data_IF_939469637434
#
_entry.id   IF_939469637434
#
_cell.length_a   1.000
_cell.length_b   1.000
_cell.length_c   1.000
_cell.angle_alpha   90.00
_cell.angle_beta   90.00
_cell.angle_gamma   90.00
#
_symmetry.space_group_name_H-M   'P 1'
#
loop_
_entity.id
_entity.type
_entity.pdbx_description
1 polymer ?
#
# COMPACT_ATOMS: atom_id res chain seq x y z
N UNK A 1 19.22 10.49 -4.40
CA UNK A 1 18.70 9.91 -5.01
C UNK A 1 17.83 10.39 -6.34
N UNK A 2 17.46 12.06 -6.14
CA UNK A 2 16.67 12.55 -7.09
C UNK A 2 15.47 12.35 -7.59
N UNK A 3 14.77 11.37 -6.73
CA UNK A 3 13.50 10.53 -7.03
C UNK A 3 12.52 11.92 -7.06
N UNK A 4 10.99 11.12 -7.19
CA UNK A 4 10.12 11.95 -7.70
C UNK A 4 9.00 10.98 -6.65
N UNK A 5 9.19 10.12 -6.36
CA UNK A 5 8.34 9.41 -5.26
C UNK A 5 8.94 8.27 -4.75
N UNK A 6 8.79 7.69 -3.42
CA UNK A 6 10.11 6.76 -2.74
C UNK A 6 8.93 6.14 -1.64
N UNK A 7 8.99 4.74 -2.18
CA UNK A 7 8.33 3.96 -1.15
C UNK A 7 8.75 3.40 -0.33
N UNK A 8 8.49 3.43 0.95
CA UNK A 8 9.40 2.60 2.30
C UNK A 8 8.78 1.97 2.90
N UNK A 9 9.21 0.89 3.40
CA UNK A 9 8.68 -0.06 4.35
C UNK A 9 9.83 -0.59 5.75
N UNK A 10 9.13 -0.97 6.72
CA UNK A 10 9.89 -1.30 8.04
C UNK A 10 10.02 0.61 8.62
N UNK A 11 8.90 1.27 8.33
CA UNK A 11 9.33 2.76 8.81
C UNK A 11 8.65 2.45 10.18
N UNK A 12 9.54 2.98 11.51
CA UNK A 12 9.35 3.32 13.24
C UNK A 12 8.38 4.47 12.73
N UNK A 13 7.26 5.00 13.13
CA UNK A 13 6.41 6.09 13.45
C UNK A 13 7.49 7.18 13.79
N UNK A 14 8.24 7.11 14.71
CA UNK A 14 9.19 7.93 15.25
C UNK A 14 10.08 8.24 14.26
N UNK A 15 10.54 7.59 13.48
CA UNK A 15 11.20 8.22 12.75
C UNK A 15 10.79 8.86 11.55
N UNK A 16 9.52 8.19 11.08
CA UNK A 16 8.79 8.63 9.93
C UNK A 16 8.54 10.41 10.39
N UNK A 17 7.88 10.53 11.75
CA UNK A 17 7.88 11.98 12.41
C UNK A 17 8.44 12.83 12.63
N UNK A 18 9.60 12.44 12.79
CA UNK A 18 11.11 13.45 13.54
C UNK A 18 12.01 13.39 12.55
N UNK A 19 11.82 12.15 11.81
CA UNK A 19 13.61 12.68 11.29
C UNK A 19 12.88 12.59 9.17
N UNK A 20 12.28 11.52 8.55
CA UNK A 20 12.08 11.80 7.37
C UNK A 20 11.39 12.10 7.33
N UNK A 21 9.69 12.80 7.48
CA UNK A 21 9.06 13.68 7.08
C UNK A 21 9.36 15.13 7.14
N UNK A 22 9.78 15.65 8.29
CA UNK A 22 10.92 17.00 7.68
C UNK A 22 11.57 16.96 6.88
N UNK A 23 13.07 16.21 7.07
CA UNK A 23 13.97 16.22 6.07
C UNK A 23 13.40 16.04 4.38
N UNK A 24 12.18 15.43 4.07
CA UNK A 24 11.96 15.06 2.77
C UNK A 24 11.17 16.55 3.03
N UNK A 25 10.46 17.03 3.23
CA UNK A 25 9.66 18.27 3.36
C UNK A 25 10.66 19.37 2.97
N UNK A 26 11.70 19.70 3.29
CA UNK A 26 12.53 20.70 3.66
C UNK A 26 13.18 20.43 2.21
N UNK A 27 12.77 19.59 1.18
CA UNK A 27 12.90 19.35 -0.69
C UNK A 27 12.17 19.09 -1.07
N UNK A 28 10.88 19.89 -0.96
CA UNK A 28 9.77 20.28 -1.34
C UNK A 28 8.98 18.70 -1.34
N UNK A 29 8.90 17.40 -1.01
CA UNK A 29 8.00 16.54 -0.16
C UNK A 29 6.99 16.17 0.50
N UNK A 30 6.21 15.71 -0.04
CA UNK A 30 5.00 15.86 1.18
C UNK A 30 4.95 13.80 1.64
N UNK A 31 4.61 13.47 2.92
CA UNK A 31 4.46 12.10 3.26
C UNK A 31 3.37 11.64 3.33
N UNK A 32 3.11 10.19 3.06
CA UNK A 32 1.74 9.30 3.91
C UNK A 32 2.18 8.25 4.40
N UNK A 33 2.01 8.03 5.98
CA UNK A 33 2.19 6.97 6.64
C UNK A 33 1.27 6.18 6.99
N UNK A 34 1.44 5.12 7.15
CA UNK A 34 0.62 3.59 7.42
C UNK A 34 1.47 2.88 8.48
N UNK A 35 0.56 2.92 9.84
CA UNK A 35 1.15 1.32 10.50
C UNK A 35 0.32 0.38 10.33
N UNK A 36 1.40 -0.97 10.46
CA UNK A 36 1.22 -2.05 10.75
C UNK A 36 0.54 -2.51 11.52
N UNK A 37 -0.84 -2.30 12.05
CA UNK A 37 -1.76 -2.64 13.43
C UNK A 37 -0.88 -2.18 14.71
N UNK A 38 -0.76 -3.20 15.47
CA UNK A 38 -0.43 -2.51 16.82
C UNK A 38 1.20 -2.08 16.78
N UNK A 39 2.35 -3.27 16.13
CA UNK A 39 3.74 -2.57 15.55
C UNK A 39 4.11 -0.95 15.20
N UNK A 40 5.15 -0.81 16.16
CA UNK A 40 5.85 0.93 16.02
C UNK A 40 6.09 1.04 14.64
N UNK A 41 6.43 0.09 13.36
CA UNK A 41 6.71 -0.16 12.20
C UNK A 41 5.18 0.26 11.31
N UNK A 42 5.71 0.75 9.98
CA UNK A 42 4.47 1.17 8.97
C UNK A 42 5.46 0.76 7.79
N UNK A 43 4.61 1.42 6.85
CA UNK A 43 5.02 2.10 5.33
C UNK A 43 4.36 3.58 5.23
N UNK A 44 5.79 3.87 4.55
CA UNK A 44 5.47 5.33 3.79
C UNK A 44 5.47 5.48 2.53
N UNK A 45 4.90 6.46 1.83
CA UNK A 45 4.90 7.33 0.81
C UNK A 45 5.28 8.43 0.63
N UNK A 46 6.05 8.54 -0.10
CA UNK A 46 6.84 10.02 -0.24
C UNK A 46 6.74 10.87 -2.04
N UNK A 47 6.11 12.05 -2.09
CA UNK A 47 6.20 12.61 -3.32
C UNK A 47 6.53 13.94 -3.65
N UNK A 48 6.97 14.44 -4.39
CA UNK A 48 7.58 16.01 -4.64
C UNK A 48 6.00 16.50 -4.85
N UNK A 49 5.92 17.83 -4.44
CA UNK A 49 4.46 18.48 -4.60
C UNK A 49 5.18 19.02 -5.47
N UNK A 50 5.42 19.64 -6.42
CA UNK A 50 6.06 20.25 -7.43
C UNK A 50 5.25 19.61 -8.70
N UNK A 51 5.64 18.24 -8.52
CA UNK A 51 5.19 17.19 -9.92
C UNK A 51 3.63 16.48 -9.40
N UNK A 52 3.74 16.26 -8.52
CA UNK A 52 2.04 15.50 -7.82
C UNK A 52 1.03 16.19 -6.63
N UNK A 53 0.50 15.86 -6.86
CA UNK A 53 -1.05 16.35 -6.25
C UNK A 53 -2.22 15.35 -5.71
N UNK A 54 -1.82 14.41 -4.51
CA UNK A 54 -2.62 13.74 -3.46
C UNK A 54 -4.05 14.06 -3.88
N UNK A 55 -4.26 12.84 -4.37
CA UNK A 55 -6.04 12.69 -4.82
C UNK A 55 -6.53 12.28 -3.19
N UNK A 56 -5.85 10.88 -3.07
CA UNK A 56 -6.99 10.54 -1.90
C UNK A 56 -5.52 9.17 -1.72
N UNK A 57 -5.65 8.54 -0.58
CA UNK A 57 -5.02 7.64 0.21
C UNK A 57 -5.73 6.61 1.16
N UNK A 58 -5.03 5.45 1.10
CA UNK A 58 -5.75 4.57 2.13
C UNK A 58 -4.66 3.60 2.24
N UNK A 59 -4.75 3.04 3.59
CA UNK A 59 -4.44 1.87 4.37
C UNK A 59 -5.45 0.47 4.40
N UNK A 60 -4.83 -0.40 3.81
CA UNK A 60 -5.72 -1.74 3.55
C UNK A 60 -5.36 -2.98 4.44
N UNK A 61 -5.72 -3.52 5.58
CA UNK A 61 -5.51 -4.70 6.23
C UNK A 61 -5.72 -5.56 5.09
N UNK A 62 -5.13 -7.07 4.50
CA UNK A 62 -5.20 -7.78 3.72
C UNK A 62 -6.38 -8.61 4.09
N UNK A 63 -5.51 -9.02 5.64
CA UNK A 63 -6.80 -10.13 6.53
C UNK A 63 -8.06 -9.54 6.47
N UNK A 64 -8.40 -8.37 6.92
CA UNK A 64 -9.49 -7.45 7.10
C UNK A 64 -10.26 -7.60 6.08
N UNK A 65 -10.19 -7.22 4.61
CA UNK A 65 -10.61 -6.68 3.84
C UNK A 65 -10.78 -8.05 2.26
N UNK A 66 -10.89 -9.33 2.35
CA UNK A 66 -10.79 -9.91 1.35
C UNK A 66 -12.43 -9.74 1.12
N UNK A 67 -13.15 -9.98 1.39
CA UNK A 67 -14.85 -9.68 1.18
C UNK A 67 -14.66 -8.34 0.27
N UNK A 68 -14.07 -7.56 0.71
CA UNK A 68 -14.00 -6.21 0.03
C UNK A 68 -13.44 -6.01 -1.26
N UNK A 69 -12.85 -6.90 -2.13
CA UNK A 69 -11.76 -7.03 -2.93
C UNK A 69 -12.57 -8.63 -4.15
N UNK A 70 -13.20 -8.14 -4.67
CA UNK A 70 -14.25 -9.28 -5.16
C UNK A 70 -13.70 -9.99 -6.26
N UNK A 71 -12.33 -9.22 -6.71
CA UNK A 71 -11.80 -10.84 -7.95
C UNK A 71 -11.01 -11.29 -6.64
N UNK A 72 -10.20 -11.02 -5.48
CA UNK A 72 -9.75 -11.48 -4.65
C UNK A 72 -10.44 -12.96 -3.86
N UNK A 73 -12.01 -12.22 -3.57
CA UNK A 73 -13.00 -13.28 -2.65
C UNK A 73 -13.41 -14.37 -3.61
N UNK A 74 -13.59 -13.90 -4.75
CA UNK A 74 -14.09 -15.14 -5.72
C UNK A 74 -12.58 -16.35 -5.75
N UNK A 75 -11.32 -16.18 -5.74
CA UNK A 75 -9.87 -16.95 -5.88
C UNK A 75 -10.16 -17.35 -4.33
N UNK A 76 -10.22 -16.89 -2.94
CA UNK A 76 -10.82 -16.98 -1.73
C UNK A 76 -11.50 -17.84 -1.12
N UNK A 77 -12.32 -17.89 -1.85
CA UNK A 77 -13.76 -19.16 -1.56
C UNK A 77 -12.80 -20.26 -2.13
N UNK A 78 -12.53 -20.24 -3.18
CA UNK A 78 -11.99 -21.61 -3.93
C UNK A 78 -10.85 -22.84 -3.29
N UNK A 79 -10.38 -21.58 -2.21
CA UNK A 79 -9.50 -22.14 -1.31
C UNK A 79 -9.84 -23.59 -0.85
N UNK A 80 -9.88 -24.47 -0.67
CA UNK A 80 -10.40 -25.18 -0.12
C UNK A 80 -9.53 -25.58 1.86
N UNK A 81 -8.38 -25.33 1.21
CA UNK A 81 -7.57 -25.34 2.65
C UNK A 81 -7.03 -24.42 3.62
N UNK A 82 -7.70 -24.68 4.67
CA UNK A 82 -8.32 -23.65 5.98
C UNK A 82 -7.23 -23.50 6.56
N UNK A 83 -5.47 -24.06 6.74
CA UNK A 83 -4.92 -23.89 7.35
C UNK A 83 -3.94 -22.85 6.68
N UNK A 84 -3.71 -22.99 5.14
CA UNK A 84 -3.38 -21.94 4.68
C UNK A 84 -4.44 -19.97 4.48
N UNK A 85 -5.63 -20.40 4.46
CA UNK A 85 -6.46 -19.41 4.60
C UNK A 85 -6.09 -18.51 6.35
N UNK A 86 -6.01 -19.51 7.05
CA UNK A 86 -5.78 -19.30 8.38
C UNK A 86 -4.13 -18.55 8.59
N UNK A 87 -3.16 -18.93 8.00
CA UNK A 87 -1.89 -18.69 7.67
C UNK A 87 -2.17 -17.32 7.02
N UNK A 88 -2.83 -16.99 6.38
CA UNK A 88 -2.86 -15.58 5.55
C UNK A 88 -4.10 -14.70 6.71
N UNK A 89 -4.96 -15.44 6.98
CA UNK A 89 -5.94 -14.36 8.37
C UNK A 89 -4.90 -14.08 9.39
N UNK A 90 -4.13 -14.87 9.48
CA UNK A 90 -3.36 -13.95 11.12
C UNK A 90 -2.74 -13.49 10.89
N UNK A 91 -2.35 -12.67 9.44
CA UNK A 91 -1.44 -11.28 9.22
C UNK A 91 -1.97 -10.42 9.54
N UNK A 92 -1.13 -9.31 10.21
CA UNK A 92 -1.60 -8.06 9.95
C UNK A 92 -0.35 -7.19 8.75
N UNK A 93 -0.34 -8.23 7.52
CA UNK A 93 -0.17 -7.38 6.31
C UNK A 93 -0.82 -5.95 6.20
N UNK A 94 -0.52 -5.24 5.13
CA UNK A 94 -0.66 -3.73 5.07
C UNK A 94 -0.60 -3.33 3.56
N UNK A 95 -1.42 -3.16 2.60
CA UNK A 95 -0.85 -1.96 1.47
C UNK A 95 -1.33 -1.13 1.83
N UNK A 96 -0.54 0.40 1.58
CA UNK A 96 -0.63 1.52 1.60
C UNK A 96 -1.01 2.04 0.43
N UNK A 97 -2.09 2.88 -0.20
CA UNK A 97 -2.42 3.07 -1.53
C UNK A 97 -2.36 4.42 -1.81
N UNK A 98 -1.73 5.21 -2.74
CA UNK A 98 -2.06 6.51 -3.18
C UNK A 98 -1.95 6.87 -4.30
N UNK A 99 -3.33 7.70 -4.49
CA UNK A 99 -4.05 8.54 -5.92
C UNK A 99 -3.29 9.42 -6.21
N UNK A 100 -2.11 9.71 -6.86
CA UNK A 100 -1.82 11.17 -7.55
C UNK A 100 -1.90 11.50 -8.27
N UNK A 101 -2.24 12.63 -8.79
CA UNK A 101 -2.56 13.70 -10.18
C UNK A 101 -1.22 14.32 -10.41
N UNK A 102 -1.00 14.14 -11.79
CA UNK A 102 0.45 14.57 -12.24
C UNK A 102 -0.24 16.15 -13.02
N UNK A 103 0.67 17.29 -11.79
CA UNK A 103 1.36 18.55 -12.06
C UNK A 103 1.49 18.89 -13.72
N UNK A 104 2.48 17.88 -14.18
CA UNK A 104 3.33 18.04 -15.37
C UNK A 104 2.41 17.98 -16.52
N UNK A 105 1.44 16.65 -16.64
CA UNK A 105 0.14 16.61 -17.27
C UNK A 105 -1.30 15.87 -16.66
N UNK A 106 -2.62 17.30 -16.32
CA UNK A 106 -3.59 17.05 -15.35
C UNK A 106 -3.93 16.03 -15.93
N UNK A 107 -3.81 15.43 -17.42
CA UNK A 107 -4.93 14.08 -17.68
C UNK A 107 -4.33 12.95 -16.91
N UNK A 108 -2.81 12.94 -16.91
CA UNK A 108 -2.23 11.81 -16.01
C UNK A 108 -2.77 11.43 -14.28
N UNK A 109 -2.96 10.03 -14.34
CA UNK A 109 -3.45 9.89 -12.73
C UNK A 109 -2.44 8.68 -12.17
N UNK A 110 -1.47 8.64 -11.24
CA UNK A 110 -1.27 7.39 -11.21
C UNK A 110 -1.19 6.72 -9.74
N UNK A 111 -1.32 5.68 -9.42
CA UNK A 111 -2.13 4.96 -8.49
C UNK A 111 -0.78 4.17 -7.56
N UNK A 112 -0.49 4.43 -6.86
CA UNK A 112 0.75 3.40 -5.78
C UNK A 112 0.13 2.96 -4.82
N UNK A 113 0.51 1.46 -5.01
CA UNK A 113 0.91 0.42 -3.84
C UNK A 113 2.22 -0.07 -3.55
N UNK A 114 1.96 0.07 -2.30
CA UNK A 114 3.35 0.03 -1.37
C UNK A 114 2.67 -0.69 -0.43
N UNK A 115 3.59 -1.88 -0.33
CA UNK A 115 3.69 -3.35 0.87
C UNK A 115 4.63 -3.92 1.58
N UNK A 116 4.50 -4.38 2.70
CA UNK A 116 5.53 -5.18 3.02
C UNK A 116 5.23 -6.45 3.57
N UNK A 117 4.98 -7.59 2.60
CA UNK A 117 4.78 -9.07 2.34
C UNK A 117 4.94 -9.86 3.16
N UNK A 118 4.91 -10.73 3.64
CA UNK A 118 4.93 -11.93 4.57
C UNK A 118 6.69 -12.88 4.90
N UNK A 119 7.52 -11.93 5.60
CA UNK A 119 8.46 -12.79 5.51
C UNK A 119 8.79 -14.43 5.60
N UNK A 120 8.39 -14.90 6.40
CA UNK A 120 9.18 -16.59 6.37
C UNK A 120 8.98 -17.43 5.47
N UNK A 121 10.17 -17.87 5.12
CA UNK A 121 10.72 -18.67 3.71
C UNK A 121 9.72 -19.49 3.70
N UNK A 122 8.53 -19.80 4.30
CA UNK A 122 8.08 -21.31 3.45
C UNK A 122 6.46 -20.92 3.44
N UNK A 123 5.97 -19.57 3.43
CA UNK A 123 5.35 -19.04 3.50
C UNK A 123 4.42 -18.15 1.65
N UNK A 124 5.29 -18.36 0.72
CA UNK A 124 5.71 -18.51 -0.81
C UNK A 124 3.98 -18.38 -1.09
N UNK A 125 2.93 -19.13 -0.79
CA UNK A 125 1.40 -19.23 -0.83
C UNK A 125 0.93 -17.94 -0.42
N UNK A 126 1.02 -18.02 1.03
CA UNK A 126 1.10 -16.65 1.68
C UNK A 126 1.35 -15.32 0.83
N UNK A 127 2.55 -15.24 0.61
CA UNK A 127 2.79 -13.93 -0.66
C UNK A 127 2.27 -13.74 -1.44
N UNK A 128 1.83 -15.14 -2.43
CA UNK A 128 1.33 -15.17 -3.68
C UNK A 128 -0.02 -14.56 -3.61
N UNK A 129 -1.02 -15.11 -2.72
CA UNK A 129 -2.28 -14.68 -2.22
C UNK A 129 -2.22 -12.65 -1.65
N UNK A 130 -0.91 -12.88 -1.14
CA UNK A 130 -0.93 -11.41 -0.02
C UNK A 130 -0.68 -10.57 -1.80
N UNK A 131 0.20 -10.71 -2.87
CA UNK A 131 0.45 -9.75 -4.19
C UNK A 131 -0.63 -10.10 -5.12
N UNK A 132 -1.46 -10.88 -5.27
CA UNK A 132 -3.07 -11.06 -5.44
C UNK A 132 -3.41 -9.98 -5.16
N UNK A 133 -4.13 -10.04 -3.67
CA UNK A 133 -4.76 -8.99 -3.47
C UNK A 133 -4.30 -7.47 -3.20
N UNK A 134 -3.21 -7.35 -3.65
CA UNK A 134 -2.51 -5.91 -3.87
C UNK A 134 -2.56 -5.56 -5.12
N UNK A 135 -2.59 -6.28 -6.02
CA UNK A 135 -2.47 -6.31 -7.53
C UNK A 135 -4.17 -5.70 -7.68
N UNK A 136 -5.01 -6.40 -7.55
CA UNK A 136 -6.74 -6.38 -7.67
C UNK A 136 -7.25 -5.09 -6.46
N UNK A 137 -6.98 -5.19 -5.90
CA UNK A 137 -7.20 -3.74 -4.70
C UNK A 137 -6.36 -2.29 -5.63
N UNK A 138 -5.53 -2.35 -6.18
CA UNK A 138 -5.20 -1.05 -6.85
C UNK A 138 -5.67 -1.16 -8.26
N UNK A 139 -6.00 -2.21 -9.26
CA UNK A 139 -6.41 -2.01 -10.00
C UNK A 139 -8.18 -1.55 -9.86
N UNK A 140 -8.70 -1.91 -9.01
CA UNK A 140 -9.96 -1.20 -8.27
C UNK A 140 -10.20 -0.21 -8.00
N UNK A 141 -9.00 0.50 -7.47
CA UNK A 141 -9.34 1.98 -7.46
C UNK A 141 -8.82 2.67 -8.45
N UNK A 142 -8.10 2.08 -9.19
CA UNK A 142 -7.98 2.41 -11.00
C UNK A 142 -8.91 2.77 -11.94
N UNK A 143 -9.55 1.74 -11.65
CA UNK A 143 -11.30 1.79 -12.34
C UNK A 143 -11.64 2.75 -11.75
N UNK A 144 -12.01 2.73 -10.08
CA UNK A 144 -12.85 3.42 -9.35
C UNK A 144 -12.66 5.37 -9.83
N UNK A 145 -11.27 5.43 -10.08
CA UNK A 145 -10.41 6.91 -10.11
C UNK A 145 -10.97 7.66 -11.45
N UNK A 146 -10.79 6.23 -12.82
CA UNK A 146 -11.07 6.88 -14.09
C UNK A 146 -12.56 7.24 -14.35
N UNK A 147 -13.42 7.13 -13.77
CA UNK A 147 -14.44 7.86 -13.26
C UNK A 147 -14.84 9.08 -12.35
N UNK A 148 -14.03 9.73 -11.85
CA UNK A 148 -14.23 10.82 -11.38
C UNK A 148 -14.03 12.05 -12.37
#
# INVERSE_FOLDING_TARGET
YNSDIICLQEVDKRVYEHDLLPALESVNFSGIYCPKGETSEGLAIFYDRRRFKLIDSQGIVLSKSIILNEAFSHIWDEIENEEAKKRFRDRTTTLLVATLKSLDNPDEIVVLGNTHLYFHPDADHVRLLQGYFALTACSDITEYTKKL
#
